data_IF_158290592631
#
_entry.id   IF_158290592631
#
_cell.length_a   1.000
_cell.length_b   1.000
_cell.length_c   1.000
_cell.angle_alpha   90.00
_cell.angle_beta   90.00
_cell.angle_gamma   90.00
#
_symmetry.space_group_name_H-M   'P 1'
#
loop_
_entity.id
_entity.type
_entity.pdbx_description
1 polymer ?
#
# COMPACT_ATOMS: atom_id res chain seq x y z
N UNK A 1 -16.34 -0.33 2.07
CA UNK A 1 -15.73 -0.14 3.34
C UNK A 1 -14.19 -0.66 3.83
N UNK A 2 -13.07 0.17 3.88
CA UNK A 2 -11.69 0.02 3.82
C UNK A 2 -11.64 -0.56 5.70
N UNK A 3 -11.94 -1.64 5.62
CA UNK A 3 -11.53 -2.72 6.43
C UNK A 3 -10.80 -3.59 6.79
N UNK A 4 -9.44 -4.66 7.24
CA UNK A 4 -8.66 -5.29 7.53
C UNK A 4 -9.16 -6.52 6.33
N UNK A 5 -10.24 -6.41 6.60
CA UNK A 5 -10.93 -7.71 6.20
C UNK A 5 -11.17 -7.57 3.98
N UNK A 6 -10.89 -6.28 3.68
CA UNK A 6 -11.22 -5.82 2.87
C UNK A 6 -9.63 -5.17 1.95
N UNK A 7 -9.26 -4.83 2.51
CA UNK A 7 -8.46 -4.06 2.05
C UNK A 7 -6.71 -4.81 1.25
N UNK A 8 -6.34 -6.12 1.63
CA UNK A 8 -5.89 -6.79 0.66
C UNK A 8 -4.56 -7.70 2.06
N UNK A 9 -4.93 -8.44 1.98
CA UNK A 9 -4.34 -9.63 3.34
C UNK A 9 -3.20 -10.22 1.74
N UNK A 10 -3.16 -10.37 0.76
CA UNK A 10 -2.45 -10.87 0.00
C UNK A 10 -0.89 -9.82 0.26
N UNK A 11 -1.23 -8.59 0.62
CA UNK A 11 0.14 -8.17 0.93
C UNK A 11 0.65 -8.48 2.48
N UNK A 12 0.03 -9.09 3.11
CA UNK A 12 0.90 -10.05 4.07
C UNK A 12 1.99 -11.17 3.57
N UNK A 13 2.03 -11.08 2.33
CA UNK A 13 3.33 -12.44 1.61
C UNK A 13 4.42 -11.25 1.53
N UNK A 14 4.65 -9.77 1.85
CA UNK A 14 5.51 -8.91 1.38
C UNK A 14 6.43 -9.39 2.18
N UNK A 15 7.75 -8.98 2.16
CA UNK A 15 9.42 -8.73 2.93
C UNK A 15 9.40 -7.92 4.29
N UNK A 16 8.46 -6.94 4.31
CA UNK A 16 8.44 -6.16 5.13
C UNK A 16 7.63 -6.58 6.68
N UNK A 17 6.41 -7.18 6.50
CA UNK A 17 5.07 -7.65 7.29
C UNK A 17 5.40 -9.69 7.44
N UNK A 18 5.14 -9.85 8.56
CA UNK A 18 5.18 -10.82 8.98
C UNK A 18 4.07 -11.45 9.86
N UNK A 19 3.24 -12.34 10.46
CA UNK A 19 2.05 -12.51 10.87
C UNK A 19 2.01 -13.88 12.11
N UNK A 20 1.14 -13.27 13.03
CA UNK A 20 1.04 -14.05 14.42
C UNK A 20 0.70 -15.54 14.22
N UNK A 21 1.31 -16.11 14.73
CA UNK A 21 1.50 -17.71 14.74
C UNK A 21 0.29 -18.31 15.88
N UNK A 22 -0.74 -17.74 16.36
CA UNK A 22 -2.37 -17.80 16.70
C UNK A 22 -2.60 -18.28 15.85
N UNK A 23 -3.92 -18.95 16.49
CA UNK A 23 -4.74 -19.70 15.65
C UNK A 23 -6.25 -19.29 15.21
N UNK A 24 -6.44 -18.01 15.74
CA UNK A 24 -8.09 -17.18 15.52
C UNK A 24 -7.09 -16.16 14.17
N UNK A 25 -5.39 -16.65 13.88
CA UNK A 25 -4.84 -15.89 12.89
C UNK A 25 -4.18 -16.58 11.96
N UNK A 26 -5.64 -17.70 11.87
CA UNK A 26 -4.64 -18.34 10.59
C UNK A 26 -5.49 -17.88 9.13
N UNK A 27 -6.52 -17.18 9.08
CA UNK A 27 -6.64 -16.26 7.53
C UNK A 27 -5.70 -15.40 7.29
N UNK A 28 -4.88 -14.84 8.04
CA UNK A 28 -4.06 -13.91 7.71
C UNK A 28 -2.58 -14.65 7.34
N UNK A 29 -2.09 -15.61 8.19
CA UNK A 29 -1.15 -16.25 8.22
C UNK A 29 -0.92 -17.17 7.17
N UNK A 30 -2.15 -17.39 6.01
CA UNK A 30 -2.12 -18.01 5.11
C UNK A 30 -1.59 -17.48 3.80
N UNK A 31 -1.61 -15.94 4.05
CA UNK A 31 -1.05 -14.85 2.95
C UNK A 31 0.34 -15.22 3.30
N UNK A 32 0.77 -14.62 4.44
CA UNK A 32 2.07 -15.11 4.32
C UNK A 32 3.40 -15.84 4.53
N UNK A 33 2.46 -17.22 4.79
CA UNK A 33 2.72 -18.55 4.34
C UNK A 33 2.66 -18.85 2.70
N UNK A 34 1.98 -17.97 1.94
CA UNK A 34 2.31 -18.28 0.63
C UNK A 34 1.02 -20.00 0.64
N UNK A 35 0.09 -19.61 0.91
CA UNK A 35 -1.16 -20.92 1.04
C UNK A 35 -2.34 -21.05 1.38
N UNK A 36 -2.84 -20.00 0.56
CA UNK A 36 -4.16 -18.91 0.87
C UNK A 36 -5.23 -20.18 0.27
N UNK A 37 -6.07 -20.58 1.69
CA UNK A 37 -7.33 -21.59 1.19
C UNK A 37 -8.65 -20.99 0.16
N UNK A 38 -9.07 -21.65 -0.68
CA UNK A 38 -10.45 -21.37 -1.43
C UNK A 38 -11.00 -20.67 -0.65
N UNK A 39 -11.40 -21.11 0.64
CA UNK A 39 -12.42 -21.20 1.75
C UNK A 39 -11.65 -20.16 3.15
N UNK A 40 -10.52 -19.49 2.02
CA UNK A 40 -10.44 -18.40 3.70
C UNK A 40 -11.27 -17.51 3.79
N UNK A 41 -11.10 -16.99 5.48
CA UNK A 41 -12.80 -16.24 5.72
C UNK A 41 -12.89 -14.79 5.28
N UNK A 42 -11.79 -14.19 4.72
CA UNK A 42 -11.52 -13.03 4.64
C UNK A 42 -11.15 -12.29 3.15
N UNK A 43 -11.30 -13.35 2.50
CA UNK A 43 -10.77 -13.35 1.17
C UNK A 43 -12.23 -13.47 0.13
N UNK A 44 -13.42 -13.31 0.32
CA UNK A 44 -14.75 -12.88 0.29
C UNK A 44 -14.76 -11.83 -0.01
N UNK A 45 -14.37 -11.22 1.45
CA UNK A 45 -14.67 -9.46 1.60
C UNK A 45 -13.96 -8.99 0.56
N UNK A 46 -12.88 -9.30 0.39
CA UNK A 46 -11.89 -7.96 -0.35
C UNK A 46 -12.32 -8.58 -1.94
N UNK A 47 -12.84 -9.88 -2.56
CA UNK A 47 -13.57 -9.93 -3.87
C UNK A 47 -14.96 -8.89 -3.76
N UNK A 48 -15.69 -9.44 -2.97
CA UNK A 48 -16.95 -8.63 -3.04
C UNK A 48 -16.68 -7.02 -3.00
N UNK A 49 -16.02 -6.60 -2.38
CA UNK A 49 -15.88 -5.11 -1.95
C UNK A 49 -15.62 -4.73 -3.28
N UNK A 50 -14.81 -4.84 -4.05
CA UNK A 50 -13.53 -4.63 -5.43
C UNK A 50 -15.17 -4.69 -6.64
N UNK A 51 -15.76 -5.59 -6.71
CA UNK A 51 -16.73 -5.74 -7.53
C UNK A 51 -17.85 -4.64 -6.88
N UNK A 52 -18.41 -4.65 -6.14
CA UNK A 52 -19.13 -3.42 -5.42
C UNK A 52 -18.74 -2.30 -6.07
N UNK A 53 -17.45 -2.08 -5.94
CA UNK A 53 -16.74 -0.86 -6.67
C UNK A 53 -16.86 -0.74 -8.20
N UNK A 54 -16.54 -1.75 -8.88
CA UNK A 54 -16.91 -2.14 -10.41
C UNK A 54 -18.21 -1.65 -10.52
N UNK A 55 -19.34 -2.07 -9.71
CA UNK A 55 -20.98 -1.63 -9.96
C UNK A 55 -21.19 -0.64 -9.87
N UNK A 56 -20.46 0.36 -8.59
CA UNK A 56 -21.32 1.80 -8.47
C UNK A 56 -20.76 2.68 -9.44
N UNK A 57 -18.92 2.27 -10.07
CA UNK A 57 -18.42 2.84 -11.30
C UNK A 57 -19.15 2.77 -12.67
N UNK A 58 -19.57 1.55 -12.79
CA UNK A 58 -20.71 1.32 -14.00
C UNK A 58 -21.85 2.15 -14.25
N UNK A 59 -22.42 1.96 -13.00
CA UNK A 59 -23.63 2.90 -12.71
C UNK A 59 -23.58 4.33 -13.42
N UNK A 60 -22.48 4.84 -12.47
CA UNK A 60 -22.19 6.57 -12.33
C UNK A 60 -21.85 6.77 -14.32
N UNK A 61 -20.74 5.63 -14.53
CA UNK A 61 -20.67 6.65 -16.32
C UNK A 61 -21.31 6.16 -17.25
N UNK A 62 -22.51 4.84 -16.81
CA UNK A 62 -23.99 4.85 -17.89
C UNK A 62 -24.67 5.47 -17.29
N UNK A 63 -25.19 6.13 -16.12
CA UNK A 63 -26.05 6.98 -16.08
C UNK A 63 -25.67 8.72 -15.74
N UNK A 64 -24.41 9.19 -15.42
CA UNK A 64 -24.57 10.66 -15.10
C UNK A 64 -25.00 11.87 -15.86
N UNK A 65 -25.11 11.52 -17.29
CA UNK A 65 -25.62 12.33 -18.14
C UNK A 65 -26.85 12.08 -17.71
N UNK A 66 -27.27 11.74 -17.53
CA UNK A 66 -29.18 11.78 -17.42
C UNK A 66 -29.40 12.54 -15.67
N UNK A 67 -28.66 12.72 -15.02
CA UNK A 67 -28.51 13.80 -13.94
C UNK A 67 -29.59 15.04 -14.06
N UNK A 68 -30.63 15.39 -14.12
CA UNK A 68 -31.09 16.53 -13.92
C UNK A 68 -30.42 17.74 -13.33
N UNK A 69 -30.45 18.97 -13.30
CA UNK A 69 -29.95 19.75 -12.80
C UNK A 69 -28.45 20.24 -12.15
N UNK A 70 -27.76 18.93 -13.06
CA UNK A 70 -26.23 18.90 -12.79
C UNK A 70 -25.53 20.07 -13.83
N UNK A 71 -24.33 20.42 -13.72
CA UNK A 71 -23.65 21.14 -14.87
C UNK A 71 -22.49 19.88 -15.59
N UNK A 72 -22.58 20.15 -16.81
CA UNK A 72 -21.90 19.11 -17.66
C UNK A 72 -20.34 18.89 -16.99
N UNK A 73 -19.94 20.08 -16.24
CA UNK A 73 -18.58 20.05 -15.70
C UNK A 73 -18.78 18.60 -14.38
N UNK A 74 -19.47 18.97 -13.94
CA UNK A 74 -19.86 18.07 -12.16
C UNK A 74 -20.39 16.40 -12.99
N UNK A 75 -20.95 16.98 -13.97
CA UNK A 75 -20.89 15.25 -15.02
C UNK A 75 -19.48 14.69 -15.02
N UNK A 76 -18.70 15.51 -15.89
CA UNK A 76 -17.33 15.61 -16.24
C UNK A 76 -16.51 14.97 -14.95
N UNK A 77 -16.48 15.34 -14.26
CA UNK A 77 -15.48 14.88 -12.90
C UNK A 77 -16.27 13.61 -12.15
N UNK A 78 -17.43 13.76 -12.18
CA UNK A 78 -18.47 12.51 -11.49
C UNK A 78 -17.66 11.37 -12.37
N UNK A 79 -18.05 10.98 -13.43
CA UNK A 79 -17.70 10.20 -14.73
C UNK A 79 -16.08 10.04 -14.56
N UNK A 80 -15.60 10.67 -14.39
CA UNK A 80 -13.88 10.75 -14.26
C UNK A 80 -13.72 9.94 -13.29
N UNK A 81 -14.12 10.01 -12.14
CA UNK A 81 -13.62 9.85 -10.58
C UNK A 81 -14.04 8.52 -10.78
N UNK A 82 -15.19 7.94 -11.61
CA UNK A 82 -15.78 6.50 -11.23
C UNK A 82 -15.05 5.55 -12.09
N UNK A 83 -14.45 6.22 -13.53
CA UNK A 83 -13.43 5.60 -14.31
C UNK A 83 -11.97 5.38 -13.43
N UNK A 84 -11.56 6.09 -12.55
CA UNK A 84 -10.45 5.71 -11.58
C UNK A 84 -10.77 5.01 -10.69
N UNK A 85 -11.98 4.92 -10.18
CA UNK A 85 -12.38 4.11 -8.81
C UNK A 85 -12.43 2.40 -9.69
N UNK A 86 -12.97 2.56 -10.92
CA UNK A 86 -13.21 1.47 -11.79
C UNK A 86 -11.83 0.97 -11.98
N UNK A 87 -10.87 1.45 -12.59
CA UNK A 87 -9.25 0.96 -12.83
C UNK A 87 -8.58 0.55 -11.47
N UNK A 88 -8.74 1.14 -10.30
CA UNK A 88 -8.26 0.88 -9.26
C UNK A 88 -8.81 -0.35 -8.65
N UNK A 89 -10.31 -0.86 -8.82
CA UNK A 89 -10.90 -2.31 -8.30
C UNK A 89 -10.39 -3.12 -9.06
N UNK A 90 -10.22 -2.77 -10.82
CA UNK A 90 -9.50 -3.72 -11.60
C UNK A 90 -7.83 -4.07 -11.14
N UNK A 91 -7.43 -2.98 -11.28
CA UNK A 91 -5.96 -2.92 -10.41
C UNK A 91 -5.79 -3.91 -9.23
N UNK A 92 -6.34 -3.92 -8.58
CA UNK A 92 -6.73 -4.70 -7.48
C UNK A 92 -6.89 -6.26 -7.32
N UNK A 93 -7.80 -6.47 -8.35
CA UNK A 93 -8.35 -7.60 -8.90
C UNK A 93 -7.35 -8.43 -9.58
N UNK A 94 -7.05 -7.91 -10.70
CA UNK A 94 -5.76 -8.58 -11.28
C UNK A 94 -4.38 -8.72 -10.50
N UNK A 95 -4.06 -8.20 -9.53
CA UNK A 95 -2.34 -8.16 -9.06
C UNK A 95 -2.85 -9.02 -8.00
N UNK A 96 -4.02 -9.47 -7.28
CA UNK A 96 -4.39 -10.24 -6.87
C UNK A 96 -4.84 -11.97 -7.04
N UNK A 97 -5.61 -11.90 -7.96
CA UNK A 97 -6.49 -13.04 -8.62
C UNK A 97 -5.67 -13.57 -10.19
N UNK A 98 -5.31 -12.45 -10.84
CA UNK A 98 -4.54 -12.25 -12.35
C UNK A 98 -6.21 -12.54 -13.40
N UNK A 99 -6.25 -13.43 -14.49
CA UNK A 99 -6.94 -13.35 -15.16
C UNK A 99 -8.84 -12.90 -14.29
N UNK A 100 -9.16 -12.15 -14.63
CA UNK A 100 -10.83 -12.24 -13.80
C UNK A 100 -11.78 -11.56 -15.21
N UNK A 101 -13.32 -11.80 -15.19
CA UNK A 101 -13.67 -11.20 -16.28
C UNK A 101 -13.86 -9.30 -16.34
N UNK A 102 -13.88 -9.19 -17.43
CA UNK A 102 -14.35 -7.48 -17.77
C UNK A 102 -15.84 -7.44 -17.69
N UNK A 103 -16.73 -6.76 -16.38
CA UNK A 103 -18.08 -6.43 -16.69
C UNK A 103 -17.67 -4.93 -16.58
N UNK A 104 -18.46 -4.31 -17.56
CA UNK A 104 -18.96 -3.15 -18.15
C UNK A 104 -20.46 -2.31 -17.50
N UNK A 105 -21.21 -3.73 -17.35
CA UNK A 105 -22.81 -3.75 -17.40
C UNK A 105 -22.90 -3.28 -15.75
N UNK A 106 -24.26 -3.16 -15.10
CA UNK A 106 -24.48 -3.07 -14.04
C UNK A 106 -24.82 -4.49 -13.33
N UNK A 107 -25.79 -5.38 -14.19
CA UNK A 107 -25.90 -6.58 -14.23
C UNK A 107 -25.05 -7.44 -14.21
N UNK A 108 -25.19 -8.58 -12.88
CA UNK A 108 -23.71 -9.63 -12.81
C UNK A 108 -23.91 -10.41 -13.74
N UNK A 109 -23.34 -10.84 -14.02
CA UNK A 109 -23.00 -12.47 -15.19
C UNK A 109 -22.29 -13.20 -14.73
N UNK A 110 -22.65 -14.33 -14.43
CA UNK A 110 -22.14 -15.71 -13.76
C UNK A 110 -21.94 -16.65 -15.22
N UNK A 111 -22.31 -15.93 -16.03
CA UNK A 111 -21.46 -16.71 -17.34
C UNK A 111 -20.38 -16.60 -18.09
N UNK A 112 -19.88 -14.99 -16.92
CA UNK A 112 -18.98 -14.29 -17.56
C UNK A 112 -17.68 -15.57 -17.74
N UNK A 113 -16.61 -14.95 -18.62
CA UNK A 113 -15.59 -15.76 -18.92
C UNK A 113 -14.27 -14.81 -18.71
N UNK A 114 -13.34 -15.42 -18.04
CA UNK A 114 -12.06 -15.09 -18.03
C UNK A 114 -11.51 -13.96 -18.87
N UNK A 115 -11.07 -12.93 -19.06
CA UNK A 115 -10.20 -11.81 -19.34
C UNK A 115 -8.71 -12.34 -18.98
N UNK A 116 -7.88 -11.77 -20.16
CA UNK A 116 -6.47 -12.12 -20.20
C UNK A 116 -6.12 -10.91 -19.09
N UNK A 117 -5.05 -10.82 -18.83
CA UNK A 117 -4.37 -9.79 -17.44
C UNK A 117 -3.92 -8.57 -18.22
N UNK A 118 -3.60 -8.67 -19.66
CA UNK A 118 -3.06 -7.79 -20.81
C UNK A 118 -5.03 -7.06 -20.79
N UNK A 119 -5.78 -7.65 -21.54
CA UNK A 119 -7.06 -7.17 -21.52
C UNK A 119 -7.66 -5.88 -20.26
N UNK A 120 -7.22 -7.01 -19.20
CA UNK A 120 -7.59 -5.75 -17.70
C UNK A 120 -6.87 -4.87 -17.66
N UNK A 121 -5.50 -4.86 -17.90
CA UNK A 121 -4.55 -3.78 -17.68
C UNK A 121 -4.91 -2.57 -19.06
N UNK A 122 -4.85 -3.10 -19.92
CA UNK A 122 -5.86 -2.30 -20.94
C UNK A 122 -6.94 -1.51 -20.55
N UNK A 123 -8.13 -1.75 -19.89
CA UNK A 123 -9.28 -0.97 -19.57
C UNK A 123 -8.20 0.27 -18.38
N UNK A 124 -7.95 -0.52 -17.60
CA UNK A 124 -7.21 0.44 -16.44
C UNK A 124 -6.50 1.23 -17.02
N UNK A 125 -5.99 1.47 -18.37
CA UNK A 125 -4.93 2.18 -18.30
C UNK A 125 -5.96 3.33 -19.04
N UNK A 126 -6.64 3.32 -19.85
CA UNK A 126 -7.64 3.64 -20.90
C UNK A 126 -8.85 4.30 -19.46
N UNK A 127 -9.32 4.06 -18.64
CA UNK A 127 -9.71 4.26 -17.85
C UNK A 127 -9.02 5.60 -16.53
N UNK A 128 -7.88 5.35 -16.40
CA UNK A 128 -7.43 5.89 -15.70
C UNK A 128 -6.31 7.50 -16.91
N UNK A 129 -6.82 7.40 -17.95
CA UNK A 129 -6.60 8.16 -19.19
C UNK A 129 -7.95 9.01 -19.15
N UNK A 130 -8.72 8.53 -19.03
CA UNK A 130 -10.03 9.32 -18.71
C UNK A 130 -10.00 10.25 -17.71
N UNK A 131 -9.50 9.22 -16.74
CA UNK A 131 -9.88 10.08 -15.27
C UNK A 131 -8.84 11.21 -14.78
N UNK A 132 -7.57 11.26 -15.25
CA UNK A 132 -6.80 12.42 -15.88
C UNK A 132 -6.93 13.82 -16.34
N UNK A 133 -7.93 13.33 -17.23
CA UNK A 133 -8.28 14.17 -18.25
C UNK A 133 -9.66 14.75 -17.51
N UNK A 134 -10.35 14.09 -16.82
CA UNK A 134 -11.26 14.56 -16.35
C UNK A 134 -11.43 15.15 -14.77
N UNK A 135 -10.70 15.24 -14.09
CA UNK A 135 -10.50 15.41 -12.92
C UNK A 135 -10.10 16.71 -12.39
N UNK A 136 -10.15 17.68 -11.66
CA UNK A 136 -9.29 18.91 -11.36
C UNK A 136 -8.06 18.78 -10.78
N UNK A 137 -7.45 19.81 -10.78
CA UNK A 137 -6.05 19.73 -10.22
C UNK A 137 -5.99 19.99 -8.93
N UNK A 138 -7.16 20.99 -8.64
CA UNK A 138 -7.40 21.31 -7.16
C UNK A 138 -9.03 21.42 -7.06
N UNK A 139 -9.22 20.72 -5.50
CA UNK A 139 -10.83 20.75 -5.20
C UNK A 139 -10.80 22.52 -4.65
N UNK A 140 -11.14 23.43 -4.57
CA UNK A 140 -11.37 24.23 -3.53
C UNK A 140 -13.10 24.31 -2.53
N UNK A 141 -13.65 23.79 -3.30
CA UNK A 141 -14.91 23.30 -2.46
C UNK A 141 -15.61 22.39 -1.67
N UNK A 142 -15.85 22.27 -0.53
CA UNK A 142 -16.70 21.18 0.24
C UNK A 142 -17.53 20.45 -1.04
N UNK A 143 -17.63 18.84 -0.96
CA UNK A 143 -16.85 18.09 0.03
C UNK A 143 -15.62 17.45 -0.31
N UNK A 144 -15.12 18.14 -1.23
CA UNK A 144 -13.80 17.48 -2.46
C UNK A 144 -12.79 18.46 -2.53
N UNK A 145 -12.32 19.44 -1.84
CA UNK A 145 -11.22 20.65 -1.27
C UNK A 145 -11.22 20.54 0.23
N UNK A 146 -10.67 20.18 1.17
CA UNK A 146 -10.44 19.99 2.52
C UNK A 146 -9.25 21.02 2.98
N UNK A 147 -8.84 22.15 3.69
CA UNK A 147 -7.92 22.63 4.33
C UNK A 147 -6.92 22.68 3.75
N UNK A 148 -7.34 23.17 2.32
CA UNK A 148 -5.87 23.41 0.98
C UNK A 148 -5.40 22.27 0.28
N UNK A 149 -6.28 20.82 0.50
CA UNK A 149 -5.89 19.92 0.00
C UNK A 149 -6.75 18.62 -0.66
N UNK A 150 -6.75 17.82 -1.64
CA UNK A 150 -7.59 17.16 -2.02
C UNK A 150 -8.21 16.07 -1.25
N UNK A 151 -9.60 15.78 -1.01
CA UNK A 151 -10.06 14.45 -0.61
C UNK A 151 -10.82 13.88 -1.58
N UNK A 152 -10.85 14.23 -2.64
CA UNK A 152 -10.89 13.13 -3.92
C UNK A 152 -10.10 12.81 -4.96
N UNK A 153 -10.47 12.06 -5.68
CA UNK A 153 -9.08 12.20 -6.99
C UNK A 153 -9.08 12.89 -7.51
N UNK A 154 -7.80 13.52 -7.85
CA UNK A 154 -7.33 14.70 -8.75
C UNK A 154 -6.90 14.28 -10.04
N UNK A 155 -6.00 15.53 -10.84
CA UNK A 155 -5.17 14.77 -12.01
C UNK A 155 -4.16 14.34 -11.41
N UNK A 156 -3.71 14.88 -10.17
CA UNK A 156 -2.16 14.05 -9.98
C UNK A 156 -2.06 12.79 -9.53
N UNK A 157 -3.21 12.85 -8.83
CA UNK A 157 -3.95 11.06 -8.11
C UNK A 157 -3.77 10.20 -9.20
N UNK A 158 -4.39 10.93 -10.22
CA UNK A 158 -4.59 9.92 -11.82
C UNK A 158 -3.53 9.60 -12.32
N UNK A 159 -2.44 10.57 -12.71
CA UNK A 159 -1.34 10.40 -13.07
C UNK A 159 -0.36 9.48 -12.27
N UNK A 160 -0.39 9.66 -10.78
CA UNK A 160 0.49 8.83 -10.35
C UNK A 160 0.06 7.51 -10.04
N UNK A 161 -0.96 6.98 -9.83
CA UNK A 161 -1.71 5.64 -10.15
C UNK A 161 -0.94 5.23 -11.96
N UNK A 162 -1.31 6.03 -12.59
CA UNK A 162 -0.88 5.49 -13.78
C UNK A 162 0.36 4.98 -14.27
N UNK A 163 1.60 6.16 -13.51
CA UNK A 163 2.70 5.84 -13.71
C UNK A 163 2.90 4.35 -13.43
N UNK A 164 2.45 3.96 -11.89
CA UNK A 164 2.49 2.54 -11.28
C UNK A 164 1.93 1.65 -12.20
N UNK A 165 0.97 1.94 -12.54
CA UNK A 165 0.10 0.96 -13.43
C UNK A 165 1.16 0.69 -14.58
N UNK A 166 1.86 1.49 -14.87
CA UNK A 166 3.02 1.41 -16.11
C UNK A 166 3.95 0.49 -15.49
N UNK A 167 4.29 0.90 -14.45
CA UNK A 167 5.89 0.03 -14.21
C UNK A 167 5.25 -1.79 -13.73
N UNK A 168 4.00 -1.74 -13.26
CA UNK A 168 3.28 -2.84 -12.89
C UNK A 168 3.25 -3.99 -14.72
N UNK A 169 2.77 -3.05 -15.39
CA UNK A 169 2.82 -3.68 -16.79
C UNK A 169 4.45 -3.65 -17.36
N UNK A 170 5.12 -3.31 -17.24
CA UNK A 170 6.73 -3.56 -17.40
C UNK A 170 7.17 -4.87 -16.62
N UNK A 171 7.09 -4.92 -15.64
CA UNK A 171 7.28 -6.33 -14.99
C UNK A 171 6.46 -7.39 -15.08
N UNK A 172 6.70 -8.38 -14.46
CA UNK A 172 5.81 -9.91 -14.04
C UNK A 172 4.35 -9.41 -14.33
N UNK A 173 3.48 -9.70 -14.21
CA UNK A 173 3.21 -10.89 -15.53
C UNK A 173 3.81 -10.96 -17.05
N UNK A 174 3.49 -9.67 -17.27
CA UNK A 174 3.52 -9.17 -19.21
C UNK A 174 4.57 -8.83 -19.59
N UNK A 175 5.46 -8.43 -18.55
CA UNK A 175 7.02 -8.54 -19.03
C UNK A 175 7.16 -7.16 -20.26
N UNK A 176 6.08 -6.27 -20.31
CA UNK A 176 6.43 -5.28 -21.44
C UNK A 176 7.71 -4.57 -21.20
N UNK A 177 8.21 -4.52 -20.68
CA UNK A 177 10.27 -4.29 -20.36
C UNK A 177 10.15 -2.47 -20.78
N UNK A 178 11.30 -1.93 -21.22
CA UNK A 178 11.78 -0.81 -21.29
C UNK A 178 10.72 0.35 -21.82
N UNK A 179 10.05 -0.08 -22.30
CA UNK A 179 9.14 0.85 -22.98
C UNK A 179 7.95 0.89 -21.76
N UNK A 180 7.68 0.23 -21.34
CA UNK A 180 6.19 0.84 -20.51
C UNK A 180 6.77 1.32 -19.46
N UNK A 181 8.66 0.92 -19.08
CA UNK A 181 9.13 1.93 -18.18
C UNK A 181 9.37 3.48 -18.31
N UNK A 182 9.79 3.61 -19.35
CA UNK A 182 9.56 5.11 -20.12
C UNK A 182 8.27 5.60 -20.10
N UNK A 183 7.27 5.07 -20.39
CA UNK A 183 5.77 5.30 -20.14
C UNK A 183 5.86 6.04 -18.48
N UNK A 184 5.93 4.62 -17.47
CA UNK A 184 5.77 5.02 -16.17
C UNK A 184 6.87 5.98 -15.74
N UNK A 185 8.15 6.69 -16.04
CA UNK A 185 8.67 7.38 -15.93
C UNK A 185 8.29 8.97 -16.26
N UNK A 186 7.44 9.13 -17.47
CA UNK A 186 7.17 9.90 -17.92
C UNK A 186 6.04 10.29 -17.22
N UNK A 187 5.46 9.72 -16.83
CA UNK A 187 3.88 9.79 -16.25
C UNK A 187 3.90 10.65 -14.96
N UNK A 188 5.07 9.66 -13.85
CA UNK A 188 5.82 10.32 -12.86
C UNK A 188 6.74 11.67 -12.84
N UNK A 189 7.03 11.46 -13.96
CA UNK A 189 7.71 13.22 -14.22
C UNK A 189 6.61 14.37 -14.56
N UNK A 190 5.74 13.69 -15.06
CA UNK A 190 4.17 15.33 -15.36
C UNK A 190 3.71 15.37 -13.67
N UNK A 191 3.97 14.64 -13.02
CA UNK A 191 3.58 14.81 -11.49
C UNK A 191 4.79 15.80 -10.78
N UNK A 192 5.79 15.42 -11.01
CA UNK A 192 6.97 15.82 -10.35
C UNK A 192 7.11 17.86 -10.86
N UNK A 193 7.20 17.89 -12.33
CA UNK A 193 7.16 18.78 -12.97
C UNK A 193 5.77 19.67 -12.40
N UNK A 194 4.74 19.30 -12.29
CA UNK A 194 3.43 19.99 -11.79
C UNK A 194 3.59 20.81 -10.58
N UNK A 195 4.69 19.84 -9.32
CA UNK A 195 5.58 20.35 -8.12
C UNK A 195 5.76 21.43 -8.48
N UNK A 196 7.35 21.27 -8.97
CA UNK A 196 8.15 22.24 -9.27
C UNK A 196 7.68 23.73 -9.88
N UNK A 197 6.78 23.41 -10.75
CA UNK A 197 6.28 24.55 -11.74
C UNK A 197 4.99 25.61 -10.63
N UNK A 198 4.49 24.58 -9.68
CA UNK A 198 3.16 25.17 -8.40
C UNK A 198 2.05 24.75 -9.54
N UNK A 199 1.68 23.78 -10.14
CA UNK A 199 0.29 23.27 -10.39
C UNK A 199 -0.05 22.50 -9.61
N UNK A 200 0.79 21.90 -8.75
CA UNK A 200 -0.04 21.48 -7.77
C UNK A 200 0.82 21.41 -6.38
N UNK A 201 -0.35 21.64 -5.37
CA UNK A 201 0.52 22.16 -3.92
C UNK A 201 1.28 20.87 -3.72
N UNK A 202 1.43 19.52 -3.76
CA UNK A 202 1.71 18.68 -3.24
C UNK A 202 2.92 18.82 -3.07
N UNK A 203 3.65 18.33 -1.54
CA UNK A 203 5.19 18.85 -1.01
C UNK A 203 5.40 17.53 -0.47
N UNK A 204 6.82 17.14 0.51
CA UNK A 204 7.39 16.50 0.73
C UNK A 204 6.74 17.18 2.13
N UNK A 205 6.59 16.40 3.28
CA UNK A 205 6.59 17.14 4.98
C UNK A 205 7.53 16.97 5.02
N UNK A 206 8.58 17.66 5.67
CA UNK A 206 9.52 18.01 6.55
C UNK A 206 10.33 17.39 7.17
N UNK A 207 9.51 16.27 8.49
CA UNK A 207 9.88 14.86 8.84
C UNK A 207 9.25 14.25 8.53
N UNK A 208 9.95 12.83 8.73
CA UNK A 208 9.30 11.68 8.27
C UNK A 208 8.24 11.12 9.12
N UNK A 209 8.47 11.87 10.72
CA UNK A 209 7.28 11.58 11.33
C UNK A 209 5.44 12.14 11.28
N UNK A 210 5.80 13.17 10.18
CA UNK A 210 5.14 14.01 10.44
C UNK A 210 3.58 13.09 9.11
N UNK A 211 4.48 12.31 8.42
CA UNK A 211 3.74 11.54 6.88
C UNK A 211 2.36 11.22 7.94
N UNK A 212 2.67 10.99 9.18
CA UNK A 212 1.15 9.45 10.08
C UNK A 212 0.68 10.38 11.30
N UNK A 213 1.33 11.54 11.56
CA UNK A 213 0.90 12.53 12.74
C UNK A 213 -0.40 12.53 12.48
N UNK A 214 -1.47 12.56 13.82
CA UNK A 214 -2.83 13.09 13.78
C UNK A 214 -2.83 14.60 13.50
N UNK A 215 -1.52 15.64 14.20
CA UNK A 215 -1.68 17.09 13.58
C UNK A 215 -1.42 16.84 11.96
N UNK A 216 -1.12 16.29 11.68
CA UNK A 216 -1.00 16.36 10.24
C UNK A 216 -2.31 15.73 9.00
N UNK A 217 -3.13 14.90 9.87
CA UNK A 217 -4.41 13.88 9.20
C UNK A 217 -5.14 14.95 8.26
N UNK A 218 -5.69 16.00 8.69
CA UNK A 218 -6.54 16.94 7.50
C UNK A 218 -5.75 17.89 6.73
N UNK A 219 -4.13 17.78 6.77
CA UNK A 219 -3.92 18.86 5.87
C UNK A 219 -2.70 18.47 5.27
N UNK A 220 -2.49 17.19 5.09
CA UNK A 220 -1.32 16.18 4.54
C UNK A 220 -1.03 16.91 3.40
N UNK A 221 -0.17 17.88 2.69
CA UNK A 221 0.15 17.92 1.22
C UNK A 221 0.91 17.28 1.06
N UNK A 222 1.41 16.12 1.13
CA UNK A 222 2.53 15.02 0.92
C UNK A 222 1.26 14.06 0.34
N UNK A 223 0.35 13.35 0.58
CA UNK A 223 -0.88 12.88 0.12
C UNK A 223 -1.49 13.46 -0.87
N UNK A 224 -1.49 12.55 -1.90
CA UNK A 224 -1.93 12.74 -3.37
C UNK A 224 -3.91 12.39 -3.46
N UNK A 225 -3.57 11.26 -2.77
CA UNK A 225 -5.08 10.61 -2.59
C UNK A 225 -4.74 9.41 -1.34
N UNK A 226 -5.88 9.90 -0.63
CA UNK A 226 -6.26 9.52 1.00
C UNK A 226 -7.78 9.04 1.37
N UNK A 227 -7.65 7.86 1.99
CA UNK A 227 -9.11 7.92 2.67
C UNK A 227 -9.59 8.55 4.02
N UNK A 228 -10.31 9.95 4.00
CA UNK A 228 -10.79 10.37 5.11
C UNK A 228 -11.88 10.02 5.89
N UNK A 229 -11.24 9.82 7.21
CA UNK A 229 -12.87 9.52 8.12
C UNK A 229 -12.77 10.25 8.92
N UNK A 230 -14.38 10.43 9.17
CA UNK A 230 -15.11 11.65 9.82
C UNK A 230 -15.95 11.07 10.96
N UNK A 231 -14.98 11.52 12.25
CA UNK A 231 -15.76 10.97 13.76
C UNK A 231 -17.10 11.35 14.03
N UNK A 232 -17.35 12.33 12.81
CA UNK A 232 -18.79 12.78 13.49
C UNK A 232 -19.91 11.24 13.17
N UNK A 233 -19.57 11.37 11.75
CA UNK A 233 -20.42 10.54 10.86
C UNK A 233 -20.88 8.95 10.93
N UNK A 234 -19.28 8.69 11.20
CA UNK A 234 -18.99 7.00 11.29
C UNK A 234 -17.74 6.21 11.84
N UNK A 235 -18.07 5.51 12.91
CA UNK A 235 -17.18 5.36 13.91
C UNK A 235 -16.35 4.46 12.46
N UNK A 236 -15.76 4.56 12.05
CA UNK A 236 -14.65 3.61 11.21
C UNK A 236 -13.76 3.20 12.17
N UNK A 237 -13.37 1.55 12.20
CA UNK A 237 -12.33 1.58 13.05
C UNK A 237 -11.31 1.60 12.31
N UNK A 238 -10.22 2.76 11.85
CA UNK A 238 -9.00 2.32 11.64
C UNK A 238 -8.24 1.55 12.28
N UNK A 239 -8.52 0.57 11.77
CA UNK A 239 -7.76 -1.03 12.13
C UNK A 239 -6.49 -1.09 12.19
N UNK A 240 -5.77 -0.24 12.04
CA UNK A 240 -4.24 0.26 12.07
C UNK A 240 -3.68 -0.46 13.48
N UNK A 241 -4.36 -0.26 14.26
CA UNK A 241 -4.14 -1.06 15.70
C UNK A 241 -3.95 -2.98 15.38
N UNK A 242 -3.88 -3.20 14.40
CA UNK A 242 -3.47 -4.62 14.16
C UNK A 242 -2.25 -4.61 13.87
N UNK A 243 -1.13 -4.15 13.69
CA UNK A 243 -0.03 -3.89 13.49
C UNK A 243 0.67 -3.29 14.87
N UNK A 244 -0.09 -3.46 15.87
CA UNK A 244 0.36 -3.44 17.39
C UNK A 244 0.65 -4.63 18.53
N UNK A 245 1.57 -5.14 18.84
CA UNK A 245 1.71 -6.07 19.06
C UNK A 245 1.30 -6.67 20.51
N UNK A 246 0.97 -5.91 21.30
CA UNK A 246 0.56 -6.23 23.08
C UNK A 246 -1.21 -5.72 23.38
N UNK A 247 -1.55 -6.64 24.23
CA UNK A 247 -3.08 -6.18 24.59
C UNK A 247 -3.18 -5.13 25.45
N UNK A 248 -1.79 -4.54 25.83
CA UNK A 248 -2.03 -3.36 27.10
C UNK A 248 -1.42 -2.22 25.68
N UNK A 249 -1.33 -2.40 24.80
CA UNK A 249 -1.09 -1.33 23.50
C UNK A 249 -2.35 -1.75 22.54
N UNK A 250 -3.56 -1.76 23.26
CA UNK A 250 -4.83 -1.91 22.60
C UNK A 250 -4.22 -2.60 21.08
N UNK A 251 -3.17 -3.58 20.45
CA UNK A 251 -3.14 -3.81 19.56
C UNK A 251 -3.66 -5.14 19.07
N UNK A 252 -4.24 -5.86 17.97
CA UNK A 252 -4.70 -7.11 18.16
C UNK A 252 -3.32 -8.34 17.74
N UNK A 253 -2.31 -7.89 17.66
CA UNK A 253 -1.24 -8.11 16.70
C UNK A 253 -1.06 -9.45 16.15
N UNK A 254 -1.96 -8.77 15.15
CA UNK A 254 -1.99 -9.42 13.89
C UNK A 254 -0.95 -9.53 13.02
N UNK A 255 -0.19 -8.80 12.79
CA UNK A 255 0.87 -8.33 12.21
C UNK A 255 1.91 -8.30 12.91
N UNK A 256 3.59 -7.90 12.26
CA UNK A 256 4.77 -7.81 12.99
C UNK A 256 5.48 -7.29 11.62
N UNK A 257 6.29 -6.46 12.05
CA UNK A 257 7.77 -6.15 11.23
C UNK A 257 8.06 -7.72 10.84
N UNK A 258 8.79 -7.99 9.51
CA UNK A 258 9.90 -9.05 8.90
C UNK A 258 10.74 -8.72 9.67
N UNK A 259 11.57 -9.66 10.15
CA UNK A 259 13.12 -9.42 11.13
C UNK A 259 13.96 -8.96 10.36
N UNK A 260 14.23 -9.49 9.01
CA UNK A 260 15.09 -9.16 8.20
C UNK A 260 15.29 -7.37 7.22
N UNK A 261 14.23 -7.36 6.99
CA UNK A 261 13.61 -6.32 6.44
C UNK A 261 13.96 -5.11 7.79
N UNK A 262 13.57 -5.21 8.76
CA UNK A 262 13.71 -4.56 10.07
C UNK A 262 15.17 -4.51 10.27
N UNK A 263 16.10 -5.35 10.05
CA UNK A 263 17.44 -5.09 10.23
C UNK A 263 18.28 -4.83 9.18
N UNK A 264 18.14 -4.72 8.18
CA UNK A 264 18.57 -4.10 6.52
C UNK A 264 17.80 -2.37 6.50
N UNK A 265 17.11 -2.47 7.30
CA UNK A 265 16.00 -0.98 7.34
C UNK A 265 17.63 -0.23 7.64
N UNK A 266 17.84 1.09 7.30
CA UNK A 266 18.72 2.48 7.55
C UNK A 266 18.10 2.62 8.90
N UNK A 267 19.41 3.23 9.99
CA UNK A 267 19.37 3.61 10.83
C UNK A 267 18.72 5.29 10.55
N UNK A 268 18.34 5.95 11.40
CA UNK A 268 17.68 7.59 11.35
C UNK A 268 16.12 7.40 11.60
N UNK A 269 15.61 8.49 11.24
CA UNK A 269 14.23 8.97 11.94
C UNK A 269 13.22 8.36 11.18
N UNK A 270 13.20 8.21 10.13
CA UNK A 270 12.11 7.45 9.49
C UNK A 270 12.27 5.96 10.12
N UNK A 271 13.46 5.01 10.30
CA UNK A 271 13.18 3.71 10.94
C UNK A 271 12.25 4.07 12.32
N UNK A 272 13.29 4.99 12.99
CA UNK A 272 12.33 5.35 14.40
C UNK A 272 10.80 5.81 14.10
N UNK A 273 10.78 6.44 13.40
CA UNK A 273 9.00 6.78 13.44
C UNK A 273 8.32 5.69 12.78
N UNK A 274 8.56 4.33 12.22
CA UNK A 274 8.41 3.50 11.32
C UNK A 274 8.09 2.30 12.52
N UNK A 275 9.14 1.76 13.27
CA UNK A 275 8.72 0.99 14.35
C UNK A 275 8.87 0.79 15.65
N UNK A 276 8.47 0.90 16.60
CA UNK A 276 8.57 1.02 18.52
C UNK A 276 9.88 0.82 18.24
N UNK A 277 10.49 2.00 19.43
CA UNK A 277 11.14 1.86 19.81
C UNK A 277 11.99 1.04 21.16
N UNK A 278 10.61 0.79 22.04
CA UNK A 278 10.91 0.03 22.34
C UNK A 278 9.29 -0.42 22.79
N UNK A 279 9.49 -1.45 23.11
CA UNK A 279 8.02 -1.93 23.84
C UNK A 279 7.39 -2.49 25.63
N UNK A 280 6.49 -1.60 25.45
CA UNK A 280 5.93 -1.98 27.26
C UNK A 280 5.46 -3.47 27.34
N UNK A 281 5.92 -4.29 28.55
CA UNK A 281 5.11 -5.22 28.58
C UNK A 281 4.44 -5.21 29.97
N UNK A 282 4.14 -6.34 29.96
CA UNK A 282 2.78 -6.71 31.76
C UNK A 282 2.90 -5.98 32.57
N UNK A 283 4.31 -6.18 32.83
CA UNK A 283 5.22 -5.78 34.13
C UNK A 283 5.13 -3.62 34.16
N UNK A 284 4.80 -3.53 33.08
CA UNK A 284 5.09 -1.35 32.88
C UNK A 284 6.24 -1.30 32.57
N UNK A 285 7.35 -2.27 32.44
CA UNK A 285 8.49 -1.76 31.95
C UNK A 285 8.51 -1.81 30.49
N UNK A 286 9.53 -0.77 29.45
CA UNK A 286 10.21 -0.57 28.78
C UNK A 286 10.98 -1.64 28.07
N UNK A 287 11.02 -2.23 26.96
CA UNK A 287 12.03 -3.66 26.91
C UNK A 287 12.06 -3.17 25.13
N UNK A 288 13.22 -3.69 24.55
CA UNK A 288 13.87 -3.49 23.01
C UNK A 288 12.69 -5.31 22.59
N UNK A 289 12.50 -4.66 21.39
CA UNK A 289 11.27 -6.43 20.90
C UNK A 289 11.71 -7.17 20.56
N UNK A 290 13.40 -7.36 20.71
CA UNK A 290 14.03 -8.78 20.73
C UNK A 290 14.40 -9.01 22.30
N UNK A 291 14.33 -8.58 23.29
CA UNK A 291 13.85 -9.17 24.47
C UNK A 291 13.26 -10.12 24.80
N UNK A 292 13.87 -11.30 25.61
CA UNK A 292 13.53 -12.64 25.17
C UNK A 292 13.07 -13.52 27.07
N UNK A 293 13.65 -12.91 27.97
CA UNK A 293 13.51 -13.81 28.87
C UNK A 293 11.58 -13.27 29.17
N UNK A 294 11.35 -13.93 28.86
CA UNK A 294 9.34 -13.88 28.91
C UNK A 294 8.79 -13.94 29.97
N UNK A 295 7.85 -13.06 30.43
CA UNK A 295 7.03 -13.73 30.94
C UNK A 295 5.77 -13.98 29.64
N UNK A 296 5.49 -15.44 30.14
CA UNK A 296 4.32 -15.93 29.67
C UNK A 296 3.42 -15.26 28.67
N UNK A 297 3.41 -14.19 28.58
CA UNK A 297 2.67 -13.43 28.14
C UNK A 297 2.99 -12.89 26.09
N UNK A 298 3.98 -13.45 25.96
CA UNK A 298 4.62 -12.43 24.57
C UNK A 298 4.71 -13.85 24.15
N UNK A 299 3.97 -13.87 22.70
CA UNK A 299 3.42 -14.84 21.79
C UNK A 299 5.06 -15.06 20.21
N UNK A 300 5.09 -13.55 20.41
CA UNK A 300 5.41 -13.07 19.24
C UNK A 300 6.98 -12.04 19.36
N UNK A 301 8.04 -12.66 19.21
CA UNK A 301 9.27 -11.65 19.49
C UNK A 301 9.71 -11.34 18.18
N UNK A 302 9.27 -10.15 17.51
CA UNK A 302 9.48 -9.18 16.16
C UNK A 302 9.02 -7.79 16.81
N UNK A 303 9.26 -6.89 15.30
CA UNK A 303 9.85 -5.91 15.62
C UNK A 303 7.64 -5.70 15.58
N UNK A 304 7.78 -4.07 15.94
CA UNK A 304 6.08 -3.43 16.24
C UNK A 304 6.23 -2.57 15.38
N UNK A 305 5.19 -1.76 14.21
CA UNK A 305 4.96 -1.08 13.65
C UNK A 305 4.32 0.24 15.23
N UNK A 306 4.78 1.33 14.79
CA UNK A 306 4.33 2.58 15.37
C UNK A 306 3.71 3.52 14.89
N UNK A 307 3.95 3.79 13.06
CA UNK A 307 3.38 4.56 12.55
C UNK A 307 1.66 4.99 12.38
N UNK A 308 1.29 3.71 12.60
CA UNK A 308 -0.41 3.81 12.42
C UNK A 308 -1.38 4.14 13.55
N UNK A 309 -0.79 4.03 14.61
CA UNK A 309 -1.00 3.92 16.13
C UNK A 309 -1.33 5.21 16.44
N UNK A 310 -3.12 5.88 16.84
CA UNK A 310 -2.93 7.51 17.57
C UNK A 310 -3.34 6.59 19.28
N UNK A 311 -2.72 7.91 19.81
CA UNK A 311 -2.87 7.69 21.55
C UNK A 311 -3.97 7.11 22.32
N UNK A 312 -3.24 7.69 23.35
CA UNK A 312 -4.57 6.84 24.28
C UNK A 312 -6.14 7.59 23.86
N UNK A 313 -5.88 8.94 23.75
CA UNK A 313 -7.35 9.38 23.78
C UNK A 313 -7.33 9.69 22.18
N UNK A 314 -8.71 9.01 21.58
CA UNK A 314 -8.88 9.61 20.08
C UNK A 314 -7.86 11.23 19.76
N UNK A 315 -7.64 11.07 18.83
CA UNK A 315 -7.28 12.44 17.94
C UNK A 315 -6.18 12.61 18.44
N UNK A 316 -5.23 12.29 19.81
CA UNK A 316 -4.05 12.84 20.18
C UNK A 316 -2.81 11.73 19.57
N UNK A 317 -1.68 12.20 19.39
CA UNK A 317 -0.35 11.57 19.08
C UNK A 317 0.23 9.87 19.82
N UNK A 318 0.29 8.98 19.19
CA UNK A 318 0.83 7.97 19.70
C UNK A 318 1.66 8.11 20.72
N UNK A 319 1.72 8.09 22.03
CA UNK A 319 3.41 7.79 22.78
C UNK A 319 3.60 6.36 23.46
N UNK A 320 4.55 5.38 23.02
CA UNK A 320 4.45 4.48 23.51
C UNK A 320 4.89 3.72 24.58
N UNK A 321 5.45 5.20 25.66
CA UNK A 321 5.74 5.11 26.89
C UNK A 321 4.28 5.54 27.90
N UNK A 322 3.28 5.90 26.94
CA UNK A 322 2.00 5.81 28.10
C UNK A 322 1.88 4.32 28.08
N UNK A 323 1.32 4.36 29.75
CA UNK A 323 0.81 3.11 29.87
C UNK A 323 -0.39 2.77 29.79
N UNK A 324 -1.42 3.72 29.30
CA UNK A 324 -2.53 3.69 28.38
C UNK A 324 -2.69 3.11 27.14
N UNK A 325 -3.57 2.24 26.59
CA UNK A 325 -3.56 1.47 25.87
C UNK A 325 -3.96 2.41 24.45
N UNK A 326 -3.48 2.60 23.16
CA UNK A 326 -3.66 3.50 22.35
C UNK A 326 -5.47 3.71 21.74
N UNK A 327 -6.36 4.53 21.50
CA UNK A 327 -7.39 4.51 21.14
C UNK A 327 -7.86 3.59 20.21
N UNK A 328 -8.89 2.47 20.40
CA UNK A 328 -8.93 1.41 19.29
C UNK A 328 -9.84 1.90 17.99
N UNK A 329 -9.99 3.09 18.11
CA UNK A 329 -11.12 3.27 16.95
C UNK A 329 -10.67 4.97 16.31
N UNK A 330 -9.21 4.54 15.48
CA UNK A 330 -8.70 6.14 15.36
C UNK A 330 -9.44 6.58 13.67
N UNK A 331 -9.27 7.69 13.70
CA UNK A 331 -9.16 8.97 12.74
C UNK A 331 -8.28 9.06 11.96
N UNK A 332 -6.90 8.23 11.46
CA UNK A 332 -5.66 8.28 10.81
C UNK A 332 -6.72 8.66 9.56
N UNK A 333 -6.65 9.15 9.04
CA UNK A 333 -6.67 8.63 7.09
C UNK A 333 -5.57 7.68 6.46
N UNK A 334 -6.52 6.92 5.71
CA UNK A 334 -5.43 6.16 4.80
C UNK A 334 -4.96 6.49 3.48
N UNK A 335 -3.91 6.59 3.60
CA UNK A 335 -2.72 7.54 2.63
C UNK A 335 -3.14 6.15 0.96
N UNK A 336 -3.27 6.42 0.30
CA UNK A 336 -3.28 5.49 -0.78
C UNK A 336 -2.32 5.87 -1.66
N UNK A 337 -1.62 6.55 -2.42
CA UNK A 337 -0.84 7.40 -2.81
C UNK A 337 -0.03 8.82 -2.42
N UNK A 338 1.19 8.77 -2.05
CA UNK A 338 2.18 9.75 -1.17
C UNK A 338 3.14 10.08 -2.82
N UNK A 339 3.57 11.74 -2.47
CA UNK A 339 4.48 12.23 -3.40
C UNK A 339 5.82 11.85 -3.29
N UNK A 340 6.35 10.68 -2.31
CA UNK A 340 7.55 10.15 -1.71
C UNK A 340 7.44 9.12 -2.84
N UNK A 341 5.99 8.08 -2.87
CA UNK A 341 6.35 7.28 -3.72
C UNK A 341 6.88 7.16 -5.39
N UNK A 342 5.27 8.53 -5.34
CA UNK A 342 6.00 9.04 -7.03
C UNK A 342 7.30 9.59 -7.41
N UNK A 343 7.89 10.08 -6.25
CA UNK A 343 9.75 10.54 -6.60
C UNK A 343 10.52 8.96 -6.69
N UNK A 344 10.33 8.32 -5.71
CA UNK A 344 10.68 6.56 -5.86
C UNK A 344 10.44 5.92 -7.41
N UNK A 345 9.00 5.94 -7.83
CA UNK A 345 8.75 5.32 -9.17
C UNK A 345 9.08 5.53 -9.75
N UNK A 346 9.60 7.40 -10.25
CA UNK A 346 10.27 7.91 -11.08
C UNK A 346 11.66 7.59 -11.55
N UNK A 347 12.11 7.55 -10.23
CA UNK A 347 14.07 7.11 -10.46
C UNK A 347 13.53 5.51 -10.90
N UNK A 348 13.04 5.09 -10.05
CA UNK A 348 13.09 3.22 -10.55
C UNK A 348 12.63 3.23 -12.05
N UNK A 349 11.87 3.75 -12.20
CA UNK A 349 11.00 3.42 -13.76
C UNK A 349 12.05 4.65 -14.42
N UNK A 350 12.85 5.22 -15.00
CA UNK A 350 13.98 5.51 -15.18
C UNK A 350 15.38 4.90 -15.53
N UNK A 351 15.80 4.11 -14.29
CA UNK A 351 16.77 3.22 -14.15
C UNK A 351 16.15 1.99 -14.83
N UNK A 352 15.13 1.77 -14.76
CA UNK A 352 14.93 0.73 -15.76
C UNK A 352 14.29 0.55 -16.95
N UNK A 353 14.40 1.67 -17.40
CA UNK A 353 14.66 1.77 -19.04
C UNK A 353 15.87 2.24 -19.16
N UNK A 354 16.52 2.35 -18.26
CA UNK A 354 18.17 2.01 -18.98
C UNK A 354 19.15 3.98 -19.02
N UNK A 355 18.23 4.39 -17.92
CA UNK A 355 19.23 5.85 -17.84
C UNK A 355 19.00 6.40 -16.47
N UNK A 356 19.98 7.75 -16.13
CA UNK A 356 20.31 8.36 -15.16
C UNK A 356 20.08 10.20 -15.85
N UNK A 357 19.37 10.36 -15.18
CA UNK A 357 19.38 11.91 -15.18
C UNK A 357 19.55 12.60 -13.61
N UNK A 358 19.60 14.03 -13.32
CA UNK A 358 19.70 14.81 -12.39
C UNK A 358 18.84 14.90 -11.57
N UNK A 359 17.65 15.08 -12.41
CA UNK A 359 16.25 15.26 -11.52
C UNK A 359 16.08 13.78 -10.84
N UNK A 360 15.96 12.74 -11.10
CA UNK A 360 15.89 11.44 -10.79
C UNK A 360 16.87 11.12 -9.41
N UNK A 361 18.17 11.26 -9.43
CA UNK A 361 18.89 11.68 -8.56
C UNK A 361 18.56 12.28 -7.41
N UNK A 362 18.13 13.73 -7.81
CA UNK A 362 17.62 14.89 -6.91
C UNK A 362 16.10 14.72 -5.81
N UNK A 363 15.36 14.02 -6.46
CA UNK A 363 14.24 13.38 -5.85
C UNK A 363 14.27 12.62 -5.09
N UNK A 364 15.19 11.23 -5.48
CA UNK A 364 15.53 10.50 -4.87
C UNK A 364 16.45 10.87 -3.50
N UNK A 365 17.30 11.96 -3.37
CA UNK A 365 17.87 12.66 -2.48
C UNK A 365 17.25 12.91 -1.11
N UNK A 366 15.98 13.60 -1.92
CA UNK A 366 14.85 14.14 -0.76
C UNK A 366 14.33 13.63 0.06
N UNK A 367 14.17 12.23 -0.83
CA UNK A 367 13.36 11.28 0.26
C UNK A 367 14.69 10.64 1.21
N UNK A 368 15.32 10.70 0.63
CA UNK A 368 16.84 9.77 1.72
C UNK A 368 16.77 11.02 2.52
N UNK A 369 17.28 11.95 2.39
CA UNK A 369 17.56 13.19 3.18
C UNK A 369 16.29 13.33 4.35
N UNK A 370 15.29 13.60 4.27
CA UNK A 370 14.27 13.60 4.95
C UNK A 370 14.10 12.45 6.11
N UNK A 371 14.72 11.05 5.34
CA UNK A 371 14.53 9.58 6.14
C UNK A 371 15.58 9.70 6.93
N UNK A 372 16.78 10.68 6.59
CA UNK A 372 18.05 10.73 7.52
C UNK A 372 18.08 11.50 7.98
N UNK A 373 17.27 12.58 8.03
CA UNK A 373 16.40 13.84 8.94
C UNK A 373 17.90 14.64 8.67
N UNK A 374 19.10 14.71 7.97
CA UNK A 374 20.17 15.28 7.21
C UNK A 374 20.10 15.54 5.51
N UNK A 375 20.82 16.36 5.15
CA UNK A 375 21.13 16.68 3.61
C UNK A 375 22.48 15.04 3.81
N UNK A 376 22.16 13.94 3.35
CA UNK A 376 23.50 12.64 3.48
C UNK A 376 23.67 13.11 1.34
N UNK A 377 22.35 12.79 0.83
CA UNK A 377 22.97 13.00 -0.73
C UNK A 377 23.33 12.05 -1.29
N UNK A 378 23.33 10.69 -0.75
CA UNK A 378 24.20 9.30 -1.29
C UNK A 378 24.06 9.10 -2.37
N UNK A 379 22.86 9.61 -3.19
CA UNK A 379 22.71 8.82 -4.44
C UNK A 379 23.35 9.98 -5.80
N UNK A 380 23.95 9.46 -6.74
CA UNK A 380 24.78 10.40 -7.53
C UNK A 380 24.15 10.29 -8.55
N UNK A 381 24.56 11.03 -9.58
CA UNK A 381 24.59 11.19 -11.19
C UNK A 381 25.39 9.91 -12.14
N UNK A 382 26.34 9.73 -11.38
CA UNK A 382 27.54 8.54 -11.35
C UNK A 382 27.12 7.13 -11.52
N UNK A 383 26.19 7.17 -10.78
CA UNK A 383 25.62 5.84 -10.44
C UNK A 383 25.22 4.94 -12.15
N UNK A 384 24.76 3.56 -12.09
CA UNK A 384 24.67 2.96 -13.15
C UNK A 384 22.86 3.07 -12.98
N UNK A 385 22.24 2.55 -14.39
CA UNK A 385 20.66 2.55 -14.80
C UNK A 385 20.15 1.74 -13.30
N UNK A 386 20.82 0.50 -13.01
CA UNK A 386 20.50 -0.57 -12.35
C UNK A 386 20.79 -0.08 -10.65
N UNK A 387 21.90 0.44 -10.78
CA UNK A 387 21.77 0.99 -9.39
C UNK A 387 21.01 2.13 -9.09
N UNK A 388 20.78 2.71 -9.52
CA UNK A 388 19.31 3.64 -9.31
C UNK A 388 17.91 3.10 -9.31
N UNK A 389 18.16 1.93 -10.25
CA UNK A 389 16.53 1.78 -9.59
C UNK A 389 16.46 1.02 -9.02
N UNK A 390 17.55 0.22 -8.42
CA UNK A 390 17.86 -1.11 -6.89
C UNK A 390 17.63 -0.01 -6.10
N UNK A 391 18.12 1.04 -6.06
CA UNK A 391 18.26 2.20 -4.69
C UNK A 391 16.77 3.01 -4.96
N UNK A 392 16.03 3.06 -5.43
CA UNK A 392 14.56 3.75 -5.45
C UNK A 392 13.62 2.53 -5.33
N UNK A 393 13.42 1.05 -5.95
CA UNK A 393 12.67 0.24 -5.37
C UNK A 393 13.19 0.09 -3.50
N UNK A 394 14.45 0.22 -3.08
CA UNK A 394 15.02 0.25 -1.83
C UNK A 394 13.93 0.80 -1.08
N UNK A 395 14.31 2.45 -1.14
CA UNK A 395 13.94 3.93 -0.51
C UNK A 395 12.46 3.59 -0.75
N UNK A 396 11.44 3.15 -1.93
CA UNK A 396 10.19 2.66 -1.90
C UNK A 396 9.68 2.21 -0.47
N UNK A 397 10.51 0.72 -0.78
CA UNK A 397 10.20 -0.27 0.61
C UNK A 397 10.03 0.08 1.87
N UNK A 398 11.00 0.76 2.18
CA UNK A 398 11.55 1.54 3.73
C UNK A 398 10.72 2.87 3.64
N UNK A 399 10.07 3.43 2.81
CA UNK A 399 9.31 4.60 3.04
C UNK A 399 7.65 3.93 3.31
N UNK A 400 7.28 3.10 2.73
CA UNK A 400 6.32 2.38 2.98
C UNK A 400 6.03 1.37 3.77
N UNK A 401 6.68 0.91 4.61
CA UNK A 401 7.09 -0.52 5.57
C UNK A 401 6.05 -0.61 6.49
N UNK A 402 5.30 -1.30 6.32
CA UNK A 402 4.09 -2.44 6.89
C UNK A 402 2.86 -1.67 6.50
N UNK A 403 2.73 -0.56 5.43
CA UNK A 403 1.64 0.15 5.39
C UNK A 403 0.77 -0.81 3.68
N UNK A 404 0.44 -1.74 4.37
CA UNK A 404 -0.49 -2.79 3.58
C UNK A 404 -1.99 -1.70 2.65
N UNK A 405 -1.99 -0.39 3.40
CA UNK A 405 -3.09 0.65 2.46
C UNK A 405 -2.51 1.26 0.87
N UNK A 406 -1.40 1.58 1.34
CA UNK A 406 -0.80 2.21 0.16
C UNK A 406 -1.34 1.34 -1.66
N UNK A 407 -1.62 1.91 -2.98
CA UNK A 407 -1.27 1.38 -3.87
C UNK A 407 -0.41 0.46 -4.23
N UNK A 408 0.54 0.73 -3.98
CA UNK A 408 2.30 0.20 -3.94
C UNK A 408 2.82 -0.75 -2.92
N UNK A 409 1.82 -1.55 -2.08
CA UNK A 409 2.64 -1.73 -0.71
C UNK A 409 3.85 -3.12 -1.17
N UNK A 410 4.89 -3.20 -0.90
CA UNK A 410 5.84 -3.77 -0.51
C UNK A 410 5.90 -5.25 -1.19
N UNK A 411 4.47 -6.17 -1.23
CA UNK A 411 4.19 -7.20 -1.82
C UNK A 411 4.03 -6.67 -3.26
N UNK A 412 3.42 -5.76 -3.75
CA UNK A 412 3.43 -5.69 -5.30
C UNK A 412 4.18 -4.91 -5.89
N UNK A 413 5.42 -4.67 -5.34
CA UNK A 413 6.71 -4.66 -5.61
C UNK A 413 7.44 -5.59 -5.98
N UNK A 414 7.69 -6.30 -5.07
CA UNK A 414 8.00 -8.06 -5.27
C UNK A 414 7.59 -8.20 -5.93
N UNK A 415 6.14 -8.51 -6.63
CA UNK A 415 5.05 -9.25 -7.25
C UNK A 415 5.67 -8.95 -8.80
N UNK A 416 5.91 -7.57 -9.47
CA UNK A 416 6.04 -7.17 -10.63
C UNK A 416 7.10 -7.32 -10.62
N UNK A 417 8.53 -7.37 -9.55
CA UNK A 417 9.81 -7.37 -9.90
C UNK A 417 9.98 -8.98 -9.79
N UNK A 418 8.92 -10.00 -9.97
CA UNK A 418 9.21 -11.42 -9.82
C UNK A 418 9.43 -12.48 -8.39
N UNK A 419 10.03 -11.62 -7.85
CA UNK A 419 10.86 -11.59 -6.35
C UNK A 419 9.78 -12.86 -4.91
N UNK A 420 8.51 -12.68 -4.98
CA UNK A 420 7.99 -13.30 -4.46
C UNK A 420 8.59 -14.78 -4.62
N UNK A 421 9.40 -15.75 -5.38
CA UNK A 421 9.54 -16.74 -4.86
C UNK A 421 10.85 -16.99 -4.13
N UNK A 422 11.67 -15.61 -4.58
CA UNK A 422 13.29 -15.73 -3.68
C UNK A 422 13.20 -15.29 -2.61
N UNK A 423 11.68 -14.85 -2.08
CA UNK A 423 11.18 -14.70 -0.45
C UNK A 423 10.49 -15.70 0.23
N UNK A 424 9.46 -16.25 -0.64
CA UNK A 424 9.21 -17.74 -0.39
C UNK A 424 10.08 -18.45 0.30
N UNK A 425 11.32 -19.04 -0.50
CA UNK A 425 12.42 -19.79 -0.49
C UNK A 425 13.30 -19.10 1.45
N UNK A 426 13.58 -18.10 1.42
CA UNK A 426 14.21 -17.26 1.95
C UNK A 426 13.21 -17.68 3.59
N UNK A 427 11.90 -17.29 3.86
CA UNK A 427 10.93 -17.91 4.85
C UNK A 427 11.02 -18.72 4.92
N UNK A 428 11.24 -19.81 4.09
CA UNK A 428 11.17 -21.09 4.08
C UNK A 428 12.64 -22.15 4.75
N UNK A 429 13.40 -21.35 4.63
CA UNK A 429 14.92 -21.68 5.16
C UNK A 429 15.12 -20.88 6.83
N UNK A 430 13.96 -20.34 7.13
CA UNK A 430 13.83 -19.00 8.28
C UNK A 430 14.91 -19.28 8.83
N UNK A 431 16.46 -18.58 8.68
CA UNK A 431 17.54 -18.21 9.33
C UNK A 431 17.17 -17.46 10.54
N UNK A 432 18.62 -17.32 11.39
CA UNK A 432 18.78 -16.88 12.26
C UNK A 432 19.49 -15.30 11.90
N UNK A 433 18.72 -13.92 11.81
CA UNK A 433 19.24 -12.57 11.86
C UNK A 433 19.45 -12.65 13.15
N UNK A 434 20.66 -11.56 13.13
CA UNK A 434 21.43 -11.04 14.64
C UNK A 434 21.01 -9.67 14.10
N UNK A 435 20.25 -9.72 15.32
CA UNK A 435 19.26 -8.19 15.73
C UNK A 435 19.86 -7.45 16.22
N UNK A 436 21.00 -7.59 17.60
CA UNK A 436 21.72 -7.40 18.42
C UNK A 436 23.20 -7.78 18.45
N UNK A 437 24.06 -7.32 19.06
CA UNK A 437 25.25 -8.19 19.15
C UNK A 437 25.08 -9.26 19.91
N UNK A 438 25.50 -10.66 19.12
CA UNK A 438 25.07 -11.71 19.71
C UNK A 438 23.59 -12.20 19.97
N UNK A 439 22.51 -11.40 19.79
CA UNK A 439 21.42 -11.76 19.99
C UNK A 439 20.74 -12.30 18.69
N UNK A 440 20.21 -13.51 18.42
CA UNK A 440 19.42 -13.71 17.39
C UNK A 440 18.15 -13.96 17.21
N UNK A 441 17.35 -13.97 16.17
CA UNK A 441 15.61 -14.44 16.30
C UNK A 441 15.12 -14.59 15.11
N UNK A 442 14.22 -15.10 15.00
CA UNK A 442 13.52 -16.18 13.83
C UNK A 442 12.42 -15.41 13.72
N UNK A 443 11.65 -16.11 12.23
CA UNK A 443 10.07 -15.55 12.09
C UNK A 443 9.61 -16.59 12.85
N UNK A 444 8.73 -15.96 14.11
CA UNK A 444 7.35 -17.05 14.68
C UNK A 444 6.79 -17.45 13.68
N UNK A 445 6.55 -17.35 12.39
CA UNK A 445 5.55 -18.30 11.53
C UNK A 445 6.50 -18.35 9.95
N UNK A 446 6.73 -19.90 10.12
CA UNK A 446 7.50 -20.45 8.68
C UNK A 446 6.74 -20.76 7.62
N UNK A 447 7.46 -19.92 6.40
CA UNK A 447 6.61 -20.90 5.38
C UNK A 447 7.16 -22.60 5.25
N UNK A 448 6.13 -22.96 4.58
CA UNK A 448 6.21 -25.07 4.71
C UNK A 448 6.00 -24.91 2.84
N UNK A 449 5.57 -26.27 2.79
CA UNK A 449 5.65 -26.46 1.32
C UNK A 449 6.38 -26.50 0.15
N UNK A 450 5.90 -26.41 -0.85
CA UNK A 450 6.67 -26.27 -2.27
C UNK A 450 6.18 -24.96 -2.56
N UNK A 451 7.13 -24.16 -3.76
CA UNK A 451 6.48 -23.26 -4.52
C UNK A 451 6.06 -23.82 -5.91
N UNK A 452 5.13 -23.29 -6.20
CA UNK A 452 4.33 -23.27 -6.97
C UNK A 452 3.96 -21.65 -8.10
N UNK A 453 4.42 -21.35 -9.05
CA UNK A 453 3.80 -20.54 -10.24
C UNK A 453 2.55 -19.32 -9.65
N UNK A 454 1.45 -20.57 -9.37
CA UNK A 454 0.14 -20.49 -8.97
C UNK A 454 -0.08 -20.00 -7.53
N UNK A 455 1.01 -19.55 -6.46
CA UNK A 455 1.40 -18.89 -5.97
C UNK A 455 1.39 -17.54 -5.62
N UNK A 456 1.77 -17.52 -6.85
CA UNK A 456 1.99 -15.96 -7.21
C UNK A 456 0.34 -15.19 -7.07
N UNK A 457 -0.59 -15.41 -7.67
CA UNK A 457 -1.79 -15.12 -7.29
C UNK A 457 -2.93 -16.16 -6.42
N UNK A 458 -3.58 -15.50 -5.13
CA UNK A 458 -5.09 -16.01 -4.24
C UNK A 458 -5.43 -16.93 -5.04
N UNK A 459 -6.38 -17.74 -4.75
CA UNK A 459 -7.27 -18.34 -5.31
C UNK A 459 -8.65 -17.87 -5.69
N UNK A 460 -9.11 -18.15 -6.46
CA UNK A 460 -10.99 -17.46 -6.41
C UNK A 460 -11.71 -17.87 -4.96
N UNK A 461 -12.70 -17.17 -4.54
CA UNK A 461 -13.31 -17.49 -4.11
C UNK A 461 -14.38 -18.65 -3.76
N UNK A 462 -14.38 -19.78 -3.10
CA UNK A 462 -15.31 -21.16 -3.29
C UNK A 462 -16.62 -20.68 -3.82
N UNK A 463 -17.32 -20.05 -3.15
CA UNK A 463 -18.70 -19.77 -3.63
C UNK A 463 -18.64 -19.18 -4.72
N UNK A 464 -17.76 -18.18 -5.24
CA UNK A 464 -18.04 -17.48 -6.26
C UNK A 464 -18.24 -18.22 -7.83
N UNK A 465 -16.66 -19.32 -7.55
CA UNK A 465 -16.54 -20.44 -8.51
C UNK A 465 -17.46 -20.90 -8.50
N UNK A 466 -18.85 -21.29 -7.36
CA UNK A 466 -19.84 -22.88 -7.56
C UNK A 466 -20.79 -21.25 -8.35
N UNK A 467 -20.81 -20.44 -8.00
CA UNK A 467 -22.04 -19.41 -8.99
C UNK A 467 -21.09 -19.13 -10.44
N UNK A 468 -20.18 -18.99 -10.91
CA UNK A 468 -19.58 -18.91 -11.70
C UNK A 468 -18.67 -19.88 -12.07
N UNK A 469 -18.87 -21.19 -13.18
CA UNK A 469 -17.60 -22.17 -13.19
C UNK A 469 -17.28 -21.89 -13.82
N UNK A 470 -16.98 -20.92 -14.57
CA UNK A 470 -15.94 -20.28 -15.96
C UNK A 470 -14.90 -19.69 -14.75
N UNK A 471 -14.81 -18.95 -13.46
CA UNK A 471 -13.73 -18.99 -12.50
C UNK A 471 -13.02 -20.16 -12.35
N UNK A 472 -12.32 -20.48 -13.26
CA UNK A 472 -11.09 -21.64 -13.11
C UNK A 472 -9.46 -21.58 -13.75
N UNK A 473 -8.96 -21.82 -12.96
CA UNK A 473 -7.77 -21.52 -13.73
C UNK A 473 -6.90 -23.12 -13.97
#
# INVERSE_FOLDING_TARGET
EYTNNTTGTNFLAGDDISTHPGSNKQPLREYDQYDVSDNNSWMPDMWVNRWKIVKAANFIINNASRTPDVSEEEITVAIAQAHFWRAFAYFYLVQSWGPVPIMLEEKIDYEAQLNTEEEIYNLIVNDLKIAEKGTPVLYTAEPYGRNGINIAVSQGAAKAMLSYVYMAMAGWPLNKGVEYYKLAASKAEEVIDGVDNGTYYYRLLDEYKYVYSMEYNDKNQEVLLGIYYNRDRTPTMSVLNDLLQDMKQAGWGDTNGEIRFWKDFPEGPRKEATYLPKIMLSDGNLYDWWWDTTPASRVVVAPCFAKTAEGATRGTEFDYTDPNAPYYIGDKMHQIVRLSEVYCWYAEALGRSGAVNLKAVEVLNKVRNRADGKESNIYSISMTPEQLAEAAYNEHGWEIAGYYYALAPRYRDMFRMNRVKNHFEYRKMNPEVEVAPGIFRKEAVPVTGSWSDSKMYIPYPYQDVTLNPNLKR
#
